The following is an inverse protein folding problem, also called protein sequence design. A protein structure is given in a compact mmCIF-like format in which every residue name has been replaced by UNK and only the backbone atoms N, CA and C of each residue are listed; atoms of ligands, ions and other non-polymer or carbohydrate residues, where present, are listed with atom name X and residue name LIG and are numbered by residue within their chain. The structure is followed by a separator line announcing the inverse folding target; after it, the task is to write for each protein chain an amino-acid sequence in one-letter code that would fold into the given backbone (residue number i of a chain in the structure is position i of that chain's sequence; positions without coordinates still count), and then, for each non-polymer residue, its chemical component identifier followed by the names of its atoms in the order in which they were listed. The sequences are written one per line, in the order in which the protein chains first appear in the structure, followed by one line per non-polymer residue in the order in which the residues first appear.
data_IF_246092184730
#
_entry.id   IF_246092184730
#
_cell.length_a   1.000
_cell.length_b   1.000
_cell.length_c   1.000
_cell.angle_alpha   90.00
_cell.angle_beta   90.00
_cell.angle_gamma   90.00
#
_symmetry.space_group_name_H-M   'P 1'
#
loop_
_entity.id
_entity.type
_entity.pdbx_description
1 polymer ?
#
# COMPACT_ATOMS: atom_id res chain seq x y z
N UNK A 1 -10.64 2.50 -7.23
CA UNK A 1 -11.20 1.97 -5.75
C UNK A 1 -12.18 2.33 -6.28
N UNK A 2 -12.84 2.06 -7.39
CA UNK A 2 -14.57 1.70 -7.94
C UNK A 2 -15.65 1.18 -7.19
N UNK A 3 -15.20 -0.39 -6.97
CA UNK A 3 -15.77 -1.00 -6.03
C UNK A 3 -15.59 -1.07 -4.66
N UNK A 4 -14.78 -0.52 -3.78
CA UNK A 4 -14.53 0.35 -2.75
C UNK A 4 -15.71 1.05 -2.52
N UNK A 5 -16.22 1.88 -3.34
CA UNK A 5 -16.91 3.20 -3.70
C UNK A 5 -18.41 3.02 -3.74
N UNK A 6 -18.66 1.79 -4.26
CA UNK A 6 -20.23 0.88 -5.09
C UNK A 6 -20.49 0.03 -3.39
N UNK A 7 -19.71 -0.56 -2.54
CA UNK A 7 -19.92 -1.23 -1.84
C UNK A 7 -20.29 -0.28 -0.42
N UNK A 8 -19.86 1.01 -0.32
CA UNK A 8 -20.29 1.72 0.94
C UNK A 8 -21.90 2.71 0.47
N UNK A 9 -22.35 2.32 1.91
CA UNK A 9 -23.75 3.03 1.76
C UNK A 9 -23.42 4.46 1.79
N UNK A 10 -24.32 5.84 1.49
CA UNK A 10 -24.61 6.93 1.49
C UNK A 10 -23.66 7.09 2.78
N UNK A 11 -22.66 8.25 3.39
CA UNK A 11 -22.40 8.57 4.09
C UNK A 11 -21.20 7.22 5.27
N UNK A 12 -21.24 6.45 4.26
CA UNK A 12 -19.90 5.08 4.56
C UNK A 12 -18.65 5.75 4.26
N UNK A 13 -17.51 4.91 4.74
CA UNK A 13 -16.20 5.51 5.19
C UNK A 13 -15.36 4.38 4.51
N UNK A 14 -14.66 4.83 3.98
CA UNK A 14 -13.20 3.91 3.27
C UNK A 14 -11.97 3.86 4.39
N UNK A 15 -11.49 2.96 4.95
CA UNK A 15 -10.48 3.06 5.59
C UNK A 15 -9.09 2.28 4.84
N UNK A 16 -7.85 2.68 4.47
CA UNK A 16 -7.00 2.41 3.60
C UNK A 16 -5.63 2.45 4.35
N UNK A 17 -5.20 1.67 5.08
CA UNK A 17 -3.88 1.86 5.78
C UNK A 17 -2.89 -0.10 5.13
N UNK A 18 -1.78 0.90 4.83
CA UNK A 18 -0.85 -0.06 3.93
C UNK A 18 0.50 0.54 4.06
N UNK A 19 1.62 -0.18 3.51
CA UNK A 19 3.03 0.24 3.73
C UNK A 19 2.82 1.51 3.09
N UNK A 20 4.14 2.31 3.35
CA UNK A 20 3.95 3.32 2.92
C UNK A 20 5.04 3.18 1.04
N UNK A 21 4.75 4.19 0.67
CA UNK A 21 5.52 4.19 -0.62
C UNK A 21 6.78 4.22 -1.23
N UNK A 22 7.16 4.79 0.30
CA UNK A 22 8.89 4.76 0.44
C UNK A 22 9.58 3.52 0.40
N UNK A 23 8.69 2.46 0.50
CA UNK A 23 9.20 1.23 0.29
C UNK A 23 9.83 0.80 -1.35
N UNK A 24 9.51 1.85 -2.35
CA UNK A 24 9.90 1.84 -3.15
C UNK A 24 11.36 1.83 -3.76
N UNK A 25 11.71 2.75 -2.66
CA UNK A 25 13.45 3.21 -2.99
C UNK A 25 14.30 2.75 -2.24
N UNK A 26 13.75 2.25 -1.26
CA UNK A 26 14.84 2.10 0.07
C UNK A 26 13.52 0.58 1.38
N UNK A 27 14.04 -0.80 1.56
CA UNK A 27 13.73 -1.63 2.42
C UNK A 27 13.47 -1.02 4.01
N UNK A 28 12.89 -0.05 4.18
CA UNK A 28 13.06 0.72 5.37
C UNK A 28 11.93 -0.78 6.10
N UNK A 29 11.20 -1.65 5.60
CA UNK A 29 10.50 -1.95 6.50
C UNK A 29 11.08 -3.03 6.87
N UNK A 30 12.84 -4.05 6.05
CA UNK A 30 13.25 -5.02 6.22
C UNK A 30 11.94 -6.36 5.68
N UNK A 31 11.33 -5.92 4.62
CA UNK A 31 10.49 -6.68 3.94
C UNK A 31 11.39 -7.78 2.92
N UNK A 32 12.30 -7.51 2.73
CA UNK A 32 13.45 -8.33 1.56
C UNK A 32 12.84 -7.82 0.09
N UNK A 33 12.31 -7.19 -0.13
CA UNK A 33 11.33 -6.75 -1.28
C UNK A 33 12.46 -5.47 -1.94
N UNK A 34 12.87 -5.87 -3.55
CA UNK A 34 13.69 -5.09 -4.06
C UNK A 34 13.27 -3.91 -4.13
N UNK A 35 14.01 -2.71 -4.09
CA UNK A 35 13.94 -0.99 -4.59
C UNK A 35 13.90 -1.38 -5.72
N UNK A 36 13.79 0.00 -6.11
CA UNK A 36 13.47 0.81 -7.82
C UNK A 36 13.14 2.31 -8.00
N UNK A 37 13.09 2.65 -8.96
CA UNK A 37 12.54 4.03 -9.35
C UNK A 37 11.49 4.30 -8.54
N UNK A 38 10.97 5.52 -7.86
CA UNK A 38 10.02 5.90 -7.03
C UNK A 38 9.03 5.65 -8.23
N UNK A 39 9.13 6.15 -9.36
CA UNK A 39 7.76 6.29 -10.41
C UNK A 39 8.20 5.37 -11.79
N UNK A 40 8.84 4.17 -11.29
CA UNK A 40 8.78 3.12 -11.70
C UNK A 40 7.41 2.29 -11.48
N UNK A 41 6.50 1.75 -13.19
CA UNK A 41 5.43 1.21 -13.10
C UNK A 41 5.19 0.09 -13.13
N UNK A 42 6.87 -0.75 -13.49
CA UNK A 42 6.56 -1.83 -13.75
C UNK A 42 6.06 -2.91 -12.88
N UNK A 43 5.97 -4.33 -13.48
CA UNK A 43 5.23 -5.54 -12.95
C UNK A 43 6.62 -6.17 -12.54
N UNK A 44 7.00 -6.69 -11.45
CA UNK A 44 7.81 -7.50 -10.95
C UNK A 44 7.20 -8.71 -10.26
N UNK A 45 7.98 -10.15 -10.65
CA UNK A 45 7.54 -10.95 -9.77
C UNK A 45 8.40 -10.79 -8.33
N UNK A 46 8.04 -11.04 -7.22
CA UNK A 46 7.98 -11.27 -6.02
C UNK A 46 7.76 -12.40 -4.60
N UNK A 47 8.64 -12.52 -3.70
CA UNK A 47 7.89 -13.35 -3.06
C UNK A 47 6.75 -12.94 -1.84
N UNK A 48 5.37 -14.09 -1.73
CA UNK A 48 4.48 -13.49 -0.70
C UNK A 48 5.26 -12.98 0.42
N UNK A 49 4.68 -11.94 0.67
CA UNK A 49 4.79 -10.71 2.07
C UNK A 49 5.20 -11.90 2.91
N UNK A 50 4.32 -12.60 3.39
CA UNK A 50 4.50 -13.38 4.77
C UNK A 50 5.23 -14.61 4.58
N UNK A 51 6.33 -15.09 3.31
CA UNK A 51 6.77 -16.14 3.19
C UNK A 51 8.16 -15.97 4.00
N UNK A 52 8.90 -15.09 4.25
CA UNK A 52 9.72 -15.26 5.21
C UNK A 52 9.79 -15.48 6.14
N UNK A 53 8.44 -15.92 6.76
CA UNK A 53 8.27 -16.39 8.80
C UNK A 53 8.51 -17.75 8.46
N UNK A 54 8.25 -18.42 7.11
CA UNK A 54 8.17 -19.78 6.96
C UNK A 54 9.95 -20.24 6.80
N UNK A 55 10.01 -21.63 7.29
CA UNK A 55 11.48 -22.43 7.13
C UNK A 55 11.90 -22.38 5.27
N UNK A 56 13.06 -22.50 4.99
CA UNK A 56 13.63 -22.28 3.63
C UNK A 56 12.73 -23.47 3.19
N UNK A 57 12.66 -24.59 3.72
CA UNK A 57 11.85 -25.83 2.77
C UNK A 57 10.64 -25.85 2.62
N UNK A 58 9.90 -24.81 3.22
CA UNK A 58 7.91 -24.15 3.26
C UNK A 58 8.63 -23.32 2.24
N UNK A 59 9.19 -22.30 2.34
CA UNK A 59 9.30 -20.41 1.50
C UNK A 59 9.87 -21.27 0.47
N UNK A 60 10.11 -22.26 -0.09
CA UNK A 60 10.68 -22.60 -1.73
C UNK A 60 9.53 -22.77 -2.30
N UNK A 61 8.51 -23.29 -1.45
CA UNK A 61 7.53 -24.37 -2.42
C UNK A 61 6.24 -23.31 -2.48
N UNK A 62 6.84 -21.63 -1.89
CA UNK A 62 5.53 -21.16 -1.97
C UNK A 62 5.29 -19.86 -3.69
N UNK A 63 3.97 -20.19 -4.16
CA UNK A 63 4.05 -19.27 -5.07
C UNK A 63 4.64 -17.75 -5.15
N UNK A 64 5.22 -17.26 -6.29
CA UNK A 64 5.43 -15.69 -6.76
C UNK A 64 4.40 -14.63 -6.84
N UNK A 65 4.12 -14.02 -6.52
CA UNK A 65 3.11 -12.75 -6.63
C UNK A 65 3.53 -12.09 -7.70
N UNK A 66 3.09 -11.45 -8.43
CA UNK A 66 3.07 -10.34 -9.43
C UNK A 66 3.24 -9.11 -8.65
N UNK A 67 3.63 -8.22 -8.41
CA UNK A 67 3.73 -6.58 -8.02
C UNK A 67 3.47 -5.69 -8.79
N UNK A 68 3.19 -4.73 -8.36
CA UNK A 68 3.12 -3.26 -8.69
C UNK A 68 3.59 -2.41 -7.60
N UNK A 69 4.60 -1.84 -7.66
CA UNK A 69 4.44 -0.62 -6.57
C UNK A 69 3.87 0.80 -6.93
N UNK A 70 3.34 1.34 -5.93
CA UNK A 70 2.51 2.30 -6.08
C UNK A 70 2.96 3.87 -5.33
N UNK A 71 3.15 4.73 -6.05
CA UNK A 71 3.52 6.54 -5.62
C UNK A 71 2.45 6.96 -4.30
N UNK A 72 2.62 7.71 -3.42
CA UNK A 72 1.59 8.62 -2.71
C UNK A 72 0.17 8.82 -4.10
N UNK A 73 0.64 9.57 -4.94
CA UNK A 73 0.13 10.72 -5.87
C UNK A 73 -1.03 9.73 -6.60
N UNK A 74 -0.63 8.25 -6.98
CA UNK A 74 -1.45 7.66 -7.68
C UNK A 74 -2.30 6.99 -6.36
N UNK A 75 -2.01 7.07 -5.25
CA UNK A 75 -2.97 6.34 -4.49
C UNK A 75 -4.30 7.72 -3.83
N UNK A 76 -3.39 8.56 -3.32
CA UNK A 76 -4.36 9.78 -3.24
C UNK A 76 -5.72 9.95 -4.55
N UNK A 77 -4.75 10.00 -5.85
CA UNK A 77 -5.46 10.49 -7.03
C UNK A 77 -6.67 9.20 -7.10
N UNK A 78 -6.05 8.41 -6.72
CA UNK A 78 -7.30 7.33 -6.89
C UNK A 78 -8.29 7.31 -6.17
N UNK A 79 -8.55 7.81 -4.89
CA UNK A 79 -9.60 7.71 -4.00
C UNK A 79 -10.27 9.32 -4.45
N UNK A 80 -9.75 10.52 -4.88
CA UNK A 80 -10.20 11.17 -5.79
C UNK A 80 -10.81 11.24 -6.81
N UNK A 81 -10.60 10.79 -7.54
CA UNK A 81 -10.96 10.25 -8.76
C UNK A 81 -12.37 8.94 -8.84
N UNK A 82 -12.07 8.23 -7.53
CA UNK A 82 -13.17 7.34 -7.38
C UNK A 82 -14.59 7.95 -7.18
N UNK A 83 -14.69 9.49 -6.74
CA UNK A 83 -15.35 10.12 -6.11
C UNK A 83 -15.52 10.01 -4.46
N UNK A 84 -14.24 9.73 -3.58
CA UNK A 84 -14.25 9.83 -2.72
C UNK A 84 -14.16 10.94 -1.82
N UNK A 85 -14.76 11.60 -0.85
CA UNK A 85 -14.36 13.14 -0.29
C UNK A 85 -12.91 12.34 0.78
N UNK A 86 -11.85 12.52 0.75
CA UNK A 86 -10.64 12.45 1.28
C UNK A 86 -10.82 13.48 2.41
N UNK A 87 -10.82 12.87 3.27
CA UNK A 87 -11.06 13.50 5.07
C UNK A 87 -9.80 13.45 5.94
N UNK A 88 -9.03 12.96 5.54
CA UNK A 88 -7.45 12.53 6.19
C UNK A 88 -6.28 11.68 5.96
N UNK A 89 -5.12 12.22 5.73
CA UNK A 89 -3.90 10.90 5.03
C UNK A 89 -2.82 11.10 6.48
N UNK A 90 -2.97 10.39 6.75
CA UNK A 90 -1.32 10.44 7.85
C UNK A 90 -0.03 9.19 7.62
N UNK A 91 0.59 9.40 7.89
CA UNK A 91 2.10 9.01 7.74
C UNK A 91 2.26 8.68 9.07
N UNK A 92 2.67 7.14 9.48
CA UNK A 92 3.19 6.82 10.10
C UNK A 92 4.57 6.16 10.48
N UNK A 93 5.41 6.07 11.44
CA UNK A 93 6.96 6.26 11.23
C UNK A 93 7.36 4.33 11.04
N UNK A 94 8.19 4.28 10.78
CA UNK A 94 8.73 2.95 10.64
C UNK A 94 9.13 2.13 11.61
N UNK A 95 8.79 0.93 12.06
CA UNK A 95 8.57 0.13 13.27
C UNK A 95 10.60 0.02 14.21
N UNK A 96 10.98 -0.16 12.98
CA UNK A 96 12.22 0.23 13.32
C UNK A 96 13.31 1.34 13.09
N UNK A 97 12.89 2.28 12.43
CA UNK A 97 13.56 3.50 11.88
C UNK A 97 12.41 4.77 12.29
N UNK A 98 12.41 5.62 13.39
CA UNK A 98 11.07 6.23 13.47
C UNK A 98 11.11 7.61 12.53
N UNK A 99 13.00 8.34 11.43
CA UNK A 99 12.82 9.37 11.00
C UNK A 99 12.44 8.70 9.75
N UNK A 100 11.95 7.81 9.19
CA UNK A 100 11.54 7.84 7.74
C UNK A 100 9.92 7.12 8.02
N UNK A 101 9.23 7.11 6.88
CA UNK A 101 7.40 6.49 6.80
C UNK A 101 7.54 5.17 6.29
N UNK A 102 7.13 4.92 7.56
CA UNK A 102 6.79 3.11 7.52
C UNK A 102 5.60 2.55 6.45
N UNK A 103 4.72 3.25 7.40
CA UNK A 103 3.13 3.09 6.82
C UNK A 103 2.08 4.27 6.55
N UNK A 104 0.93 4.27 6.20
CA UNK A 104 -0.22 5.79 6.10
C UNK A 104 -1.56 4.95 6.34
N UNK A 105 -2.41 5.84 6.61
CA UNK A 105 -3.56 5.51 6.81
C UNK A 105 -4.53 6.51 5.86
N UNK A 106 -5.38 6.59 4.98
CA UNK A 106 -6.41 7.26 4.22
C UNK A 106 -7.37 7.05 4.91
N UNK A 107 -8.62 7.74 5.79
CA UNK A 107 -10.30 8.12 5.30
C UNK A 107 -10.66 8.76 4.59
N UNK A 108 -11.54 8.53 3.80
CA UNK A 108 -12.67 8.81 2.79
C UNK A 108 -14.22 8.64 2.77
N UNK A 109 -14.68 9.58 2.82
CA UNK A 109 -15.95 9.46 2.88
C UNK A 109 -17.22 9.27 1.60
N UNK A 110 -17.70 8.26 1.39
CA UNK A 110 -18.52 8.36 0.21
C UNK A 110 -19.99 9.41 0.39
N UNK A 111 -19.67 10.73 0.21
CA UNK A 111 -20.44 12.18 0.01
C UNK A 111 -21.65 11.33 -0.41
N UNK A 112 -22.92 12.86 0.47
CA UNK A 112 -23.47 12.96 -0.31
C UNK A 112 -24.08 14.18 -0.43
N UNK A 113 -23.87 14.34 -2.47
CA UNK A 113 -23.57 15.42 -3.00
C UNK A 113 -24.60 16.24 -3.22
#
# INVERSE_FOLDING_TARGET
MQVMYALLKLGGTMICSDFHPFTKIADILNLEQPSMSYFSTAVFEGEMAHARFYEDSVRQQMPRCSYRKYTISEIINAVINNKFILKRFDEHPAWDNPDVPGEFTITADRGVR
#
